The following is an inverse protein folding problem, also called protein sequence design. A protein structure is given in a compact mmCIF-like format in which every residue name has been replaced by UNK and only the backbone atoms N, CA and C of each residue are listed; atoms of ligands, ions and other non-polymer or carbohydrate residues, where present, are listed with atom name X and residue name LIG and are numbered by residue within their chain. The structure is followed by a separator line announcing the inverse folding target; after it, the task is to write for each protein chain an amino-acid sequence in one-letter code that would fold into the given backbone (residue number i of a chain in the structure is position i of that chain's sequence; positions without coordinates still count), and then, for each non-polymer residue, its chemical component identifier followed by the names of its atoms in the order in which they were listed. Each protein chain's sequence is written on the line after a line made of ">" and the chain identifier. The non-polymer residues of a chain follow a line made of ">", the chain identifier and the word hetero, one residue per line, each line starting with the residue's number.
data_IF_202997756945
#
_entry.id   IF_202997756945
#
_cell.length_a   1.000
_cell.length_b   1.000
_cell.length_c   1.000
_cell.angle_alpha   90.00
_cell.angle_beta   90.00
_cell.angle_gamma   90.00
#
_symmetry.space_group_name_H-M   'P 1'
#
loop_
_entity.id
_entity.type
_entity.pdbx_description
1 polymer ?
#
# COMPACT_ATOMS: atom_id res chain seq x y z
N UNK A 1 21.49 -6.22 -9.34
CA UNK A 1 19.96 -5.10 -8.23
C UNK A 1 19.77 -4.18 -8.42
N UNK A 2 18.05 -3.19 -7.97
CA UNK A 2 18.64 -2.19 -7.77
C UNK A 2 19.06 -1.75 -6.35
N UNK A 3 20.00 -1.07 -6.27
CA UNK A 3 20.06 -0.78 -4.27
C UNK A 3 18.77 -0.06 -3.69
N UNK A 4 18.41 -0.15 -2.67
CA UNK A 4 17.21 0.34 -1.88
C UNK A 4 17.94 1.34 -0.89
N UNK A 5 18.95 1.15 -0.37
CA UNK A 5 19.84 1.62 0.45
C UNK A 5 19.59 3.12 0.49
N UNK A 6 19.48 3.81 1.41
CA UNK A 6 19.28 5.61 1.24
C UNK A 6 18.28 6.14 0.65
N UNK A 7 17.47 5.42 0.02
CA UNK A 7 15.88 5.62 -0.32
C UNK A 7 14.86 5.57 0.90
N UNK A 8 14.13 6.72 0.19
CA UNK A 8 12.84 7.02 0.98
C UNK A 8 11.17 6.64 0.23
N UNK A 9 10.82 5.37 0.92
CA UNK A 9 9.37 5.09 1.21
C UNK A 9 8.71 5.69 2.02
N UNK A 10 7.02 6.13 1.39
CA UNK A 10 5.70 6.36 2.20
C UNK A 10 4.95 5.18 1.80
N UNK A 11 4.72 4.70 3.07
CA UNK A 11 3.80 3.46 3.18
C UNK A 11 2.19 4.35 3.78
N UNK A 12 1.54 4.41 3.36
CA UNK A 12 -0.14 4.08 3.45
C UNK A 12 -0.68 3.45 3.91
N UNK A 13 -1.23 3.20 5.23
CA UNK A 13 -1.53 2.25 6.21
C UNK A 13 -0.67 1.84 6.88
N UNK A 14 0.93 2.32 7.28
CA UNK A 14 1.48 1.66 7.64
C UNK A 14 2.07 1.28 9.18
N UNK A 15 1.25 1.33 10.14
CA UNK A 15 0.56 1.38 11.40
C UNK A 15 0.40 -0.28 11.92
N UNK A 16 0.15 -0.80 11.29
CA UNK A 16 -0.52 -2.60 11.38
C UNK A 16 -0.15 -2.90 10.39
N UNK A 17 -0.33 -4.51 10.37
CA UNK A 17 -0.42 -5.50 9.57
C UNK A 17 0.26 -5.40 8.43
N UNK A 18 -0.43 -5.71 7.60
CA UNK A 18 0.60 -5.67 5.54
C UNK A 18 1.24 -4.30 5.66
N UNK A 19 0.95 -3.41 6.27
CA UNK A 19 1.39 -1.58 5.96
C UNK A 19 3.38 -1.93 6.82
N UNK A 20 2.54 -2.37 7.77
CA UNK A 20 3.42 -2.14 8.97
C UNK A 20 5.16 -3.44 8.69
N UNK A 21 4.64 -4.59 8.13
CA UNK A 21 5.04 -5.34 7.45
C UNK A 21 5.80 -5.04 6.42
N UNK A 22 5.80 -4.31 5.53
CA UNK A 22 6.58 -3.72 4.49
C UNK A 22 7.47 -2.88 4.43
N UNK A 23 6.99 -1.90 5.54
CA UNK A 23 8.11 -0.87 6.47
C UNK A 23 9.11 -1.67 7.01
N UNK A 24 8.70 -2.20 7.58
CA UNK A 24 9.97 -3.34 8.04
C UNK A 24 11.11 -3.86 7.12
N UNK A 25 10.20 -4.60 6.46
CA UNK A 25 11.13 -5.36 5.29
C UNK A 25 11.55 -4.65 4.12
N UNK A 26 11.31 -3.21 3.95
CA UNK A 26 12.06 -1.67 3.55
C UNK A 26 13.15 -1.36 4.67
N UNK A 27 12.71 -1.04 5.62
CA UNK A 27 13.76 -0.53 6.46
C UNK A 27 15.08 -1.56 6.39
N UNK A 28 14.99 -2.84 6.66
CA UNK A 28 15.83 -3.88 6.44
C UNK A 28 16.68 -3.68 5.47
N UNK A 29 16.64 -3.26 4.35
CA UNK A 29 16.93 -2.72 3.05
C UNK A 29 17.49 -1.64 3.15
N UNK A 30 17.47 -0.60 4.00
CA UNK A 30 18.30 0.48 5.09
C UNK A 30 17.17 1.87 4.07
N UNK A 31 16.21 1.59 3.59
CA UNK A 31 15.09 2.43 3.12
C UNK A 31 14.79 3.49 4.36
N UNK A 32 14.79 4.66 4.26
CA UNK A 32 14.00 5.45 5.34
C UNK A 32 12.47 5.78 4.94
N UNK A 33 11.79 5.84 5.97
CA UNK A 33 10.28 5.31 5.86
C UNK A 33 9.43 6.13 6.82
N UNK A 34 8.65 6.70 5.72
CA UNK A 34 7.59 7.87 6.29
C UNK A 34 6.07 6.46 6.32
N UNK A 35 5.58 6.96 7.29
CA UNK A 35 4.30 5.93 7.38
C UNK A 35 3.11 6.55 7.74
N UNK A 36 2.13 6.47 7.21
CA UNK A 36 0.57 7.13 7.33
C UNK A 36 -0.71 6.34 7.98
N UNK A 37 -1.42 6.68 8.71
CA UNK A 37 -2.81 6.13 9.57
C UNK A 37 -3.46 7.02 10.25
N UNK A 38 -4.21 6.29 10.93
CA UNK A 38 -5.46 7.28 11.87
C UNK A 38 -4.74 6.63 13.31
N UNK A 39 -4.54 5.78 13.33
CA UNK A 39 -4.21 5.30 15.19
C UNK A 39 -2.57 6.14 14.94
N UNK A 40 -2.59 6.63 16.42
CA UNK A 40 -1.23 7.63 16.16
C UNK A 40 -0.02 6.51 17.20
N UNK A 41 -1.17 5.68 18.21
CA UNK A 41 0.08 4.95 18.93
C UNK A 41 0.47 3.49 18.41
N UNK A 42 -0.30 2.99 17.23
CA UNK A 42 0.04 2.30 15.89
C UNK A 42 1.48 3.16 15.22
N UNK A 43 1.15 3.90 15.08
CA UNK A 43 2.24 4.98 13.73
C UNK A 43 3.47 5.12 14.89
N UNK A 44 3.36 5.41 16.23
CA UNK A 44 4.52 5.67 16.96
C UNK A 44 5.06 4.50 17.42
N UNK A 45 4.50 3.05 17.42
CA UNK A 45 5.53 1.71 17.84
C UNK A 45 5.64 1.19 16.88
N UNK A 46 5.44 1.31 15.49
CA UNK A 46 6.15 1.27 14.22
C UNK A 46 7.07 2.07 14.17
N UNK A 47 7.08 3.32 14.10
CA UNK A 47 8.20 4.20 14.17
C UNK A 47 9.56 3.79 15.09
N UNK A 48 9.26 3.31 16.02
CA UNK A 48 10.01 3.20 17.06
C UNK A 48 10.88 1.66 16.55
N UNK A 49 10.09 0.75 16.37
CA UNK A 49 10.86 -0.55 15.93
C UNK A 49 11.08 -0.09 14.45
N UNK A 50 11.13 1.12 13.61
CA UNK A 50 12.27 1.27 12.00
C UNK A 50 13.19 2.11 12.97
N UNK A 51 13.42 2.69 13.76
CA UNK A 51 14.76 3.56 14.01
C UNK A 51 15.30 2.59 15.13
N UNK A 52 14.82 1.13 15.56
CA UNK A 52 15.39 0.47 15.94
C UNK A 52 16.32 -0.79 14.85
N UNK A 53 15.89 -0.38 13.99
CA UNK A 53 16.37 -1.12 12.57
C UNK A 53 17.70 0.23 12.28
N UNK A 54 18.00 1.28 12.74
CA UNK A 54 18.97 2.18 12.29
C UNK A 54 19.00 3.21 10.76
N UNK A 55 17.66 3.21 10.49
CA UNK A 55 16.83 3.47 9.45
C UNK A 55 16.27 5.60 9.98
N UNK A 56 15.94 6.38 9.06
CA UNK A 56 15.09 7.42 9.61
C UNK A 56 13.81 7.01 9.42
N UNK A 57 13.08 7.19 10.28
CA UNK A 57 11.58 7.10 10.24
C UNK A 57 10.49 7.99 10.75
N UNK A 58 9.66 8.38 10.44
CA UNK A 58 8.72 9.30 10.70
C UNK A 58 6.98 8.91 10.30
N UNK A 59 6.29 9.67 11.15
CA UNK A 59 5.02 9.36 10.75
C UNK A 59 4.19 10.78 10.46
N UNK A 60 2.90 10.41 9.72
CA UNK A 60 1.72 11.80 9.87
C UNK A 60 0.68 11.00 10.50
N UNK A 61 -0.33 11.65 11.25
CA UNK A 61 -1.42 11.02 11.09
C UNK A 61 -3.02 11.66 10.54
N UNK A 62 -3.53 10.91 9.47
CA UNK A 62 -4.68 11.20 8.89
C UNK A 62 -5.45 10.08 8.25
N UNK A 63 -6.78 10.88 7.86
CA UNK A 63 -7.74 10.01 6.75
C UNK A 63 -7.14 10.09 5.58
N UNK A 64 -7.39 8.75 5.10
CA UNK A 64 -6.80 9.10 3.59
C UNK A 64 -7.65 9.20 2.60
N UNK A 65 -9.05 9.58 3.06
CA UNK A 65 -10.08 9.89 2.32
C UNK A 65 -10.17 11.47 2.13
N UNK A 66 -8.98 11.79 2.75
CA UNK A 66 -9.56 13.35 2.78
C UNK A 66 -7.91 14.16 1.91
N UNK A 67 -8.09 14.58 0.79
CA UNK A 67 -7.37 14.74 0.15
C UNK A 67 -6.85 16.15 0.54
N UNK A 68 -6.96 16.90 1.46
CA UNK A 68 -6.31 18.35 1.67
C UNK A 68 -5.14 17.65 2.88
N UNK A 69 -5.63 16.60 3.92
CA UNK A 69 -5.03 16.13 4.87
C UNK A 69 -3.95 15.16 4.38
N UNK A 70 -3.78 14.46 3.40
CA UNK A 70 -2.92 13.63 2.56
C UNK A 70 -2.12 14.64 2.12
N UNK A 71 -2.55 15.63 1.28
CA UNK A 71 -1.33 16.45 0.73
C UNK A 71 -0.51 17.31 1.28
N UNK A 72 -0.94 17.83 2.67
CA UNK A 72 -0.22 18.38 4.04
C UNK A 72 0.68 17.18 4.50
N UNK A 73 -0.27 16.22 4.60
CA UNK A 73 1.05 14.97 6.01
C UNK A 73 1.96 14.42 5.01
N UNK A 74 1.66 14.26 3.72
CA UNK A 74 2.81 13.30 2.78
C UNK A 74 3.65 14.64 2.32
N UNK A 75 3.46 15.96 2.35
CA UNK A 75 4.46 16.68 2.11
C UNK A 75 5.54 17.16 3.46
N UNK A 76 4.75 17.05 4.47
CA UNK A 76 5.57 16.82 5.95
C UNK A 76 6.27 15.95 5.77
N UNK A 77 5.86 14.62 5.68
CA UNK A 77 6.92 13.41 5.34
C UNK A 77 7.80 13.60 4.58
N UNK A 78 7.72 14.15 3.57
CA UNK A 78 8.73 14.32 2.26
C UNK A 78 9.34 15.47 3.05
N UNK A 79 9.69 16.01 3.69
CA UNK A 79 10.31 17.61 4.39
C UNK A 79 11.03 16.50 5.12
N UNK A 80 10.90 15.76 6.31
CA UNK A 80 11.34 15.26 7.21
C UNK A 80 12.28 14.21 6.47
N UNK A 81 12.32 13.46 5.46
CA UNK A 81 12.78 12.42 4.88
C UNK A 81 13.58 12.87 4.00
N UNK A 82 13.70 14.10 3.44
CA UNK A 82 14.48 14.80 2.59
C UNK A 82 13.76 13.88 0.97
N UNK A 83 12.44 14.03 1.03
CA UNK A 83 12.02 13.57 -0.68
C UNK A 83 11.10 12.16 -0.22
N UNK A 84 10.91 11.89 -1.39
CA UNK A 84 10.08 10.34 -1.97
C UNK A 84 10.63 9.94 -3.00
N UNK A 85 10.85 8.75 -2.71
CA UNK A 85 11.81 7.34 -3.73
C UNK A 85 10.51 6.47 -4.55
N UNK A 86 9.87 6.01 -3.38
CA UNK A 86 8.86 5.01 -2.89
C UNK A 86 7.55 5.23 -2.63
N UNK A 87 6.55 5.06 -3.09
CA UNK A 87 5.17 5.47 -2.06
C UNK A 87 4.56 3.30 -2.62
N UNK A 88 4.23 3.31 -1.63
CA UNK A 88 3.09 1.90 -1.21
C UNK A 88 2.16 2.28 -1.04
N UNK A 89 0.86 2.15 -1.63
CA UNK A 89 -0.36 2.86 -1.92
C UNK A 89 -1.14 1.38 -0.94
N UNK A 90 -1.09 1.31 0.34
CA UNK A 90 -1.40 -0.48 1.34
C UNK A 90 -2.88 0.15 1.49
N UNK A 91 -2.77 2.05 2.37
CA UNK A 91 -4.22 1.82 3.11
C UNK A 91 -5.57 1.43 2.39
N UNK A 92 -6.49 0.89 3.39
CA UNK A 92 -7.45 0.44 3.06
C UNK A 92 -8.09 -0.50 3.85
N UNK A 93 -9.63 -0.72 3.37
CA UNK A 93 -10.63 -1.36 4.77
C UNK A 93 -11.46 -2.30 3.91
N UNK A 94 -11.67 -2.88 4.45
CA UNK A 94 -12.89 -4.54 3.71
C UNK A 94 -14.21 -4.22 4.68
N UNK A 95 -15.59 -3.96 4.23
CA UNK A 95 -16.69 -4.32 4.59
C UNK A 95 -17.53 -5.31 3.60
N UNK A 96 -17.45 -6.02 4.06
CA UNK A 96 -18.35 -7.14 3.63
C UNK A 96 -19.66 -7.97 3.87
N UNK A 97 -20.43 -8.46 2.71
CA UNK A 97 -22.22 -8.63 3.49
C UNK A 97 -22.65 -8.62 1.90
N UNK A 98 -24.02 -8.76 1.94
CA UNK A 98 -24.62 -8.91 0.83
C UNK A 98 -24.89 -7.42 0.07
N UNK A 99 -25.38 -7.15 -1.17
CA UNK A 99 -25.19 -6.16 -2.01
C UNK A 99 -27.02 -5.19 -1.42
N UNK A 100 -27.32 -5.99 -1.16
CA UNK A 100 -29.13 -5.92 -0.54
C UNK A 100 -29.11 -4.98 0.74
N UNK A 101 -28.13 -5.56 1.84
CA UNK A 101 -27.88 -5.35 3.07
C UNK A 101 -26.87 -4.22 3.38
N UNK A 102 -26.46 -3.65 2.81
CA UNK A 102 -25.19 -3.26 2.71
C UNK A 102 -25.37 -1.56 2.80
N UNK A 103 -25.44 -0.89 3.70
CA UNK A 103 -25.45 0.75 3.54
C UNK A 103 -25.05 1.65 3.00
N UNK A 104 -25.52 2.43 2.11
CA UNK A 104 -24.97 2.91 1.00
C UNK A 104 -23.54 3.90 1.23
N UNK A 105 -23.56 4.33 2.50
CA UNK A 105 -22.91 5.20 3.24
C UNK A 105 -21.13 4.30 3.43
N UNK A 106 -21.08 2.95 4.22
CA UNK A 106 -20.60 2.00 4.33
C UNK A 106 -19.91 1.60 2.92
N UNK A 107 -20.70 1.51 2.10
CA UNK A 107 -20.11 0.82 0.27
C UNK A 107 -19.39 2.75 0.28
N UNK A 108 -19.77 3.56 0.10
CA UNK A 108 -19.13 4.62 -0.23
C UNK A 108 -17.66 4.73 0.23
N UNK A 109 -18.03 4.89 1.45
CA UNK A 109 -17.03 4.89 2.51
C UNK A 109 -15.61 4.07 1.97
N UNK A 110 -15.78 2.53 1.52
CA UNK A 110 -15.10 2.02 1.18
C UNK A 110 -14.29 2.12 -0.37
N UNK A 111 -14.92 2.68 -1.11
CA UNK A 111 -14.31 3.37 -2.13
C UNK A 111 -13.77 4.52 -1.90
N UNK A 112 -14.31 5.63 -1.17
CA UNK A 112 -13.21 6.52 -0.44
C UNK A 112 -11.75 6.37 -0.15
N UNK A 113 -12.07 5.65 0.61
CA UNK A 113 -10.75 4.87 1.48
C UNK A 113 -10.03 4.33 0.01
N UNK A 114 -10.03 3.45 -0.07
CA UNK A 114 -9.52 2.28 -1.40
C UNK A 114 -8.58 2.67 -2.45
N UNK A 115 -10.20 3.88 -2.66
CA UNK A 115 -9.69 4.39 -4.84
C UNK A 115 -9.30 6.13 -4.69
N UNK A 116 -9.88 6.72 -3.43
CA UNK A 116 -9.37 7.79 -4.08
C UNK A 116 -8.58 8.73 -2.72
N UNK A 117 -8.24 7.82 -1.65
CA UNK A 117 -7.14 7.92 -1.03
C UNK A 117 -6.13 7.40 -1.72
N UNK A 118 -5.87 6.69 -2.23
CA UNK A 118 -4.65 5.67 -3.50
C UNK A 118 -4.15 6.81 -4.36
N UNK A 119 -5.49 7.33 -5.28
CA UNK A 119 -5.35 8.74 -6.21
C UNK A 119 -4.73 9.63 -5.18
N UNK A 120 -5.07 9.99 -4.45
CA UNK A 120 -4.77 11.36 -3.22
C UNK A 120 -3.22 11.19 -3.08
N UNK A 121 -2.66 9.69 -2.12
CA UNK A 121 -1.49 9.87 -1.98
C UNK A 121 -0.57 9.64 -3.42
N UNK A 122 -0.92 9.01 -4.31
CA UNK A 122 -0.11 9.05 -6.22
C UNK A 122 0.07 10.22 -6.61
N UNK A 123 -1.12 11.41 -6.40
CA UNK A 123 -1.26 12.63 -6.86
C UNK A 123 0.14 13.29 -5.85
N UNK A 124 -0.41 13.21 -4.63
CA UNK A 124 0.66 14.13 -3.54
C UNK A 124 2.05 14.05 -3.73
N UNK A 125 2.38 12.56 -3.92
CA UNK A 125 3.91 12.27 -4.31
C UNK A 125 4.57 12.59 -5.51
N UNK A 126 3.50 12.35 -6.48
CA UNK A 126 4.23 12.68 -8.06
C UNK A 126 5.28 13.43 -8.27
N UNK A 127 5.08 15.20 -7.39
CA UNK A 127 5.69 15.81 -7.96
C UNK A 127 7.30 15.48 -7.48
N UNK A 128 7.34 15.12 -6.12
CA UNK A 128 8.38 14.47 -5.46
C UNK A 128 9.42 13.58 -6.29
N UNK A 129 8.44 11.80 -7.27
CA UNK A 129 9.35 11.28 -8.02
C UNK A 129 9.82 12.00 -8.83
N UNK A 130 8.98 12.98 -9.59
CA UNK A 130 9.36 13.75 -10.75
C UNK A 130 10.69 14.31 -10.87
N UNK A 131 10.99 14.87 -9.48
CA UNK A 131 11.82 16.10 -8.98
C UNK A 131 12.98 15.09 -9.01
N UNK A 132 12.99 14.03 -8.56
CA UNK A 132 13.84 13.37 -8.71
C UNK A 132 14.84 12.21 -9.98
N UNK A 133 13.49 12.54 -10.93
CA UNK A 133 13.56 11.75 -12.17
C UNK A 133 13.45 10.51 -12.60
N UNK A 134 13.04 9.74 -11.01
CA UNK A 134 12.56 8.31 -10.96
C UNK A 134 12.18 8.17 -9.78
N UNK A 135 11.16 7.47 -9.74
CA UNK A 135 10.38 6.65 -8.55
C UNK A 135 9.58 5.30 -8.86
N UNK A 136 8.76 5.06 -7.71
CA UNK A 136 8.33 3.64 -7.53
C UNK A 136 6.89 4.09 -6.66
N UNK A 137 5.66 3.51 -7.52
CA UNK A 137 4.67 3.26 -6.87
C UNK A 137 4.38 2.08 -7.13
N UNK A 138 3.71 1.16 -5.71
CA UNK A 138 3.17 0.10 -5.48
C UNK A 138 1.72 0.44 -5.17
N UNK A 139 0.78 -0.24 -5.64
CA UNK A 139 -0.47 -0.40 -5.52
C UNK A 139 -1.18 -1.54 -4.97
N UNK A 140 -1.20 -1.61 -3.75
CA UNK A 140 -2.06 -2.48 -3.38
C UNK A 140 -3.25 -3.53 -3.42
N UNK A 141 -3.43 -3.72 -4.63
CA UNK A 141 -5.19 -4.11 -5.07
C UNK A 141 -5.52 -5.42 -3.99
N UNK A 142 -5.93 -6.43 -4.79
CA UNK A 142 -6.44 -7.50 -4.10
C UNK A 142 -7.20 -8.38 -5.82
N UNK A 143 -7.02 -9.81 -5.40
CA UNK A 143 -7.50 -10.72 -6.30
C UNK A 143 -8.84 -10.70 -6.46
N UNK A 144 -9.57 -10.42 -5.52
CA UNK A 144 -11.17 -9.71 -5.71
C UNK A 144 -11.20 -9.20 -6.18
N UNK A 145 -10.17 -7.59 -6.83
CA UNK A 145 -10.33 -7.05 -8.03
C UNK A 145 -10.14 -7.39 -9.43
N UNK A 146 -9.69 -8.76 -9.35
CA UNK A 146 -9.79 -9.26 -10.60
C UNK A 146 -11.19 -10.46 -10.69
N UNK A 147 -11.25 -11.18 -9.72
CA UNK A 147 -12.88 -11.90 -9.71
C UNK A 147 -13.43 -11.59 -8.74
N UNK A 148 -14.21 -10.90 -8.86
CA UNK A 148 -15.42 -10.82 -7.38
C UNK A 148 -16.01 -12.08 -6.92
N UNK A 149 -16.11 -12.14 -5.66
CA UNK A 149 -17.11 -12.91 -4.90
C UNK A 149 -18.23 -12.51 -4.46
N UNK A 150 -19.50 -13.37 -4.36
CA UNK A 150 -20.59 -12.80 -3.12
C UNK A 150 -19.60 -11.80 -1.89
N UNK A 151 -20.77 -10.76 -1.55
CA UNK A 151 -20.80 -10.39 -0.07
C UNK A 151 -19.39 -9.31 -0.54
N UNK A 152 -18.79 -8.73 -1.40
CA UNK A 152 -17.57 -8.00 -1.12
C UNK A 152 -17.82 -7.21 -2.37
N UNK A 153 -19.15 -6.41 -2.45
CA UNK A 153 -19.41 -5.37 -3.71
C UNK A 153 -18.49 -4.60 -3.56
N UNK A 154 -18.48 -3.91 -2.37
CA UNK A 154 -17.42 -2.57 -2.05
C UNK A 154 -16.23 -2.63 -2.83
N UNK A 155 -15.87 -3.51 -1.60
CA UNK A 155 -14.47 -4.08 -1.70
C UNK A 155 -14.00 -4.52 -2.58
N UNK A 156 -14.52 -5.18 -3.55
CA UNK A 156 -14.28 -5.49 -4.96
C UNK A 156 -14.03 -5.07 -6.00
N UNK A 157 -15.15 -3.84 -6.19
CA UNK A 157 -15.29 -2.79 -6.99
C UNK A 157 -14.16 -1.64 -7.08
N UNK A 158 -13.88 -1.54 -5.63
CA UNK A 158 -12.76 -0.46 -5.45
C UNK A 158 -11.36 -1.36 -5.49
N UNK A 159 -11.13 -2.68 -5.49
CA UNK A 159 -9.64 -3.14 -6.20
C UNK A 159 -9.81 -3.50 -7.76
N UNK A 160 -11.00 -3.08 -8.31
CA UNK A 160 -11.33 -3.21 -9.74
C UNK A 160 -10.85 -2.18 -10.38
N UNK A 161 -11.01 -1.09 -9.36
CA UNK A 161 -10.89 0.34 -10.27
C UNK A 161 -9.52 1.32 -10.20
N UNK A 162 -8.61 0.34 -8.42
CA UNK A 162 -7.59 0.59 -8.31
C UNK A 162 -6.72 0.21 -9.56
N UNK A 163 -6.79 -1.32 -10.00
CA UNK A 163 -6.08 -1.79 -10.74
C UNK A 163 -6.27 -0.98 -12.22
N UNK A 164 -7.47 -0.20 -12.45
CA UNK A 164 -7.49 0.24 -13.76
C UNK A 164 -6.79 1.94 -13.67
N UNK A 165 -6.86 2.04 -12.28
CA UNK A 165 -6.23 3.73 -12.31
C UNK A 165 -4.74 2.86 -12.17
N UNK A 166 -4.25 2.31 -11.56
CA UNK A 166 -3.07 1.59 -11.59
C UNK A 166 -2.47 1.64 -13.25
N UNK A 167 -2.95 1.26 -13.99
CA UNK A 167 -2.65 0.56 -15.71
C UNK A 167 -2.62 2.51 -16.38
N UNK A 168 -3.50 3.46 -15.71
CA UNK A 168 -3.57 4.97 -16.32
C UNK A 168 -2.45 5.21 -16.04
N UNK A 169 -2.04 5.58 -14.59
CA UNK A 169 -0.88 5.74 -14.09
C UNK A 169 0.40 5.70 -14.83
N UNK A 170 0.47 4.09 -14.89
CA UNK A 170 1.56 3.51 -15.68
C UNK A 170 2.08 3.64 -17.00
N UNK A 171 1.33 4.47 -17.66
CA UNK A 171 0.84 4.77 -19.17
C UNK A 171 1.58 6.26 -19.28
N UNK A 172 0.96 6.80 -18.40
CA UNK A 172 1.35 8.32 -18.12
C UNK A 172 2.83 8.21 -17.78
N UNK A 173 2.80 7.63 -16.47
CA UNK A 173 4.23 7.97 -15.71
C UNK A 173 5.58 7.36 -16.10
N UNK A 174 5.55 6.21 -16.89
CA UNK A 174 6.52 5.56 -17.08
C UNK A 174 7.69 6.25 -18.04
N UNK A 175 7.37 7.21 -18.75
CA UNK A 175 7.68 7.90 -19.54
C UNK A 175 8.45 8.98 -18.99
N UNK A 176 8.46 9.11 -17.56
CA UNK A 176 8.97 10.40 -16.76
C UNK A 176 9.85 9.12 -15.66
N UNK A 177 10.67 7.85 -16.04
CA UNK A 177 11.05 6.70 -15.72
C UNK A 177 10.73 6.53 -13.80
N UNK A 178 9.32 6.54 -13.69
CA UNK A 178 8.38 6.15 -12.51
C UNK A 178 7.49 4.74 -12.51
N UNK A 179 7.66 3.80 -12.26
CA UNK A 179 7.44 2.51 -12.58
C UNK A 179 6.07 2.55 -11.37
N UNK A 180 4.98 2.07 -12.22
CA UNK A 180 3.85 2.19 -11.06
C UNK A 180 3.18 0.86 -11.40
N UNK A 181 3.36 -0.30 -10.09
CA UNK A 181 3.47 -2.10 -10.06
C UNK A 181 2.13 -2.10 -9.18
N UNK A 182 1.08 -2.62 -10.05
CA UNK A 182 -0.10 -3.29 -9.18
C UNK A 182 0.26 -4.72 -8.70
N UNK A 183 -0.09 -4.78 -7.44
CA UNK A 183 0.01 -6.18 -6.54
C UNK A 183 -1.85 -6.87 -6.22
N UNK A 184 -2.17 -8.08 -6.41
CA UNK A 184 -3.31 -8.79 -6.49
C UNK A 184 -3.11 -9.91 -5.50
N UNK A 185 -2.13 -9.51 -4.01
CA UNK A 185 -2.46 -10.44 -3.19
C UNK A 185 -3.97 -11.62 -3.08
N UNK A 186 -4.25 -12.87 -3.31
CA UNK A 186 -5.14 -13.29 -2.31
C UNK A 186 -5.36 -13.32 -0.73
N UNK A 187 -5.79 -13.81 -0.14
CA UNK A 187 -6.06 -13.86 1.15
C UNK A 187 -4.75 -14.00 2.09
N UNK A 188 -4.50 -12.69 2.74
CA UNK A 188 -3.40 -12.79 3.78
C UNK A 188 -3.70 -12.44 4.91
N UNK A 189 -3.39 -12.94 6.08
CA UNK A 189 -3.46 -12.99 7.35
C UNK A 189 -3.61 -11.69 7.80
N UNK A 190 -4.69 -11.19 8.75
CA UNK A 190 -4.84 -9.59 8.33
C UNK A 190 -5.86 -9.88 9.36
N UNK A 191 -6.00 -8.44 10.21
CA UNK A 191 -7.18 -8.21 11.56
C UNK A 191 -8.46 -8.72 10.54
N UNK A 192 -8.28 -7.54 9.18
CA UNK A 192 -9.57 -7.17 8.03
C UNK A 192 -9.94 -8.84 7.52
N UNK A 193 -8.92 -9.54 7.41
CA UNK A 193 -9.17 -10.73 6.50
C UNK A 193 -9.68 -11.59 7.53
N UNK A 194 -9.40 -11.67 9.09
CA UNK A 194 -9.83 -13.03 10.18
C UNK A 194 -10.93 -12.02 10.99
N UNK A 195 -11.77 -10.55 10.97
CA UNK A 195 -12.65 -10.10 11.44
C UNK A 195 -13.66 -10.01 10.64
N UNK A 196 -13.35 -10.10 9.36
CA UNK A 196 -14.26 -10.76 7.91
C UNK A 196 -14.21 -11.98 7.57
N UNK A 197 -14.18 -12.99 7.96
CA UNK A 197 -14.29 -14.50 8.09
C UNK A 197 -13.80 -15.27 6.92
N UNK A 198 -12.58 -14.00 6.28
CA UNK A 198 -12.18 -14.89 5.16
C UNK A 198 -11.24 -15.95 5.10
N UNK A 199 -10.28 -15.99 6.73
CA UNK A 199 -9.28 -17.10 7.27
C UNK A 199 -9.40 -16.71 8.35
N UNK A 200 -9.06 -18.07 9.13
CA UNK A 200 -8.57 -17.98 10.96
C UNK A 200 -7.13 -17.67 10.91
N UNK A 201 -6.37 -17.21 10.10
CA UNK A 201 -5.15 -16.70 10.09
C UNK A 201 -4.21 -17.91 10.37
N UNK A 202 -4.30 -19.02 10.11
CA UNK A 202 -3.50 -20.26 10.11
C UNK A 202 -1.94 -20.04 8.76
N UNK A 203 -0.88 -20.33 9.72
CA UNK A 203 -0.14 -19.77 8.91
C UNK A 203 0.43 -21.10 7.84
N UNK A 204 0.35 -22.27 8.09
CA UNK A 204 0.28 -23.30 7.06
C UNK A 204 -0.32 -23.47 6.14
N UNK A 205 -1.80 -22.16 5.93
CA UNK A 205 -2.67 -22.20 5.10
C UNK A 205 -2.58 -21.16 4.09
N UNK A 206 -2.81 -19.57 4.54
CA UNK A 206 -2.65 -18.62 4.39
C UNK A 206 -1.29 -17.72 4.32
N UNK A 207 -1.55 -17.45 3.20
CA UNK A 207 -0.39 -15.75 3.40
C UNK A 207 -0.20 -15.12 4.60
N UNK A 208 1.12 -15.21 4.83
CA UNK A 208 1.19 -14.47 5.59
C UNK A 208 1.74 -12.68 5.45
N UNK A 209 1.80 -11.53 6.18
CA UNK A 209 1.93 -10.10 5.59
C UNK A 209 3.65 -10.19 5.59
N UNK A 210 4.05 -11.02 5.85
CA UNK A 210 6.05 -11.32 5.45
C UNK A 210 5.70 -11.94 4.45
N UNK A 211 5.26 -12.38 3.65
CA UNK A 211 5.43 -13.08 2.35
C UNK A 211 5.13 -12.09 1.84
N UNK A 212 4.42 -11.57 1.63
CA UNK A 212 3.85 -9.98 0.66
C UNK A 212 4.58 -9.04 0.69
N UNK A 213 5.19 -8.84 2.13
CA UNK A 213 6.37 -7.85 2.44
C UNK A 213 7.82 -8.17 1.56
N UNK A 214 8.14 -9.65 1.46
CA UNK A 214 9.24 -10.14 0.70
C UNK A 214 9.03 -9.43 -0.30
N UNK A 215 8.20 -9.86 -1.13
CA UNK A 215 7.73 -10.01 -2.48
C UNK A 215 7.52 -8.41 -3.13
N UNK A 216 7.02 -7.76 -2.21
CA UNK A 216 7.36 -6.16 -2.49
C UNK A 216 8.89 -5.84 -2.57
N UNK A 217 10.00 -6.48 -1.44
CA UNK A 217 11.27 -6.01 -1.44
C UNK A 217 11.58 -5.96 -2.71
N UNK A 218 11.79 -7.43 -3.38
CA UNK A 218 11.73 -8.18 -4.08
C UNK A 218 12.03 -7.52 -5.67
N UNK A 219 10.73 -7.55 -5.91
CA UNK A 219 10.15 -6.03 -7.07
C UNK A 219 10.82 -5.26 -7.21
N UNK A 220 10.76 -4.37 -6.17
CA UNK A 220 11.67 -3.25 -6.01
C UNK A 220 12.95 -3.24 -6.26
N UNK A 221 13.74 -4.45 -5.84
CA UNK A 221 15.07 -4.39 -6.05
C UNK A 221 15.55 -5.03 -7.63
N UNK A 222 14.34 -5.58 -8.38
CA UNK A 222 15.15 -5.89 -10.13
C UNK A 222 15.29 -4.13 -10.72
N UNK A 223 15.97 -4.65 -11.45
CA UNK A 223 16.75 -4.10 -12.49
C UNK A 223 15.63 -2.82 -13.00
N UNK A 224 15.64 -1.33 -12.89
CA UNK A 224 14.47 -0.54 -13.40
C UNK A 224 14.50 -0.44 -14.61
N UNK A 225 15.18 -1.18 -15.45
CA UNK A 225 14.69 -1.42 -17.26
C UNK A 225 13.51 -2.61 -17.14
N UNK A 226 13.42 -3.73 -16.04
CA UNK A 226 12.19 -3.88 -15.58
C UNK A 226 10.97 -3.38 -15.21
N UNK A 227 9.59 -3.66 -15.29
CA UNK A 227 8.52 -3.45 -15.03
C UNK A 227 7.54 -4.31 -14.83
N UNK A 228 7.31 -4.72 -13.57
CA UNK A 228 6.13 -5.60 -13.18
C UNK A 228 4.92 -5.24 -13.17
N UNK A 229 4.15 -4.64 -14.58
CA UNK A 229 2.87 -3.80 -14.19
C UNK A 229 2.01 -4.13 -13.23
N UNK A 230 1.65 -5.72 -13.52
CA UNK A 230 0.80 -6.36 -12.50
C UNK A 230 1.31 -8.19 -11.88
N UNK A 231 0.71 -8.24 -10.66
CA UNK A 231 1.65 -9.30 -10.32
C UNK A 231 0.51 -9.66 -8.87
N UNK A 232 0.31 -11.25 -9.31
CA UNK A 232 -0.58 -11.94 -8.10
C UNK A 232 -0.12 -13.20 -7.39
N UNK A 233 -0.12 -12.93 -5.76
CA UNK A 233 0.32 -14.04 -5.01
C UNK A 233 -0.87 -14.88 -4.64
N UNK A 234 -0.64 -16.40 -4.38
CA UNK A 234 -1.54 -17.14 -3.70
C UNK A 234 -1.13 -17.98 -2.85
N UNK A 235 -2.11 -18.39 -1.69
CA UNK A 235 -1.42 -19.62 -0.80
C UNK A 235 -0.95 -20.59 -1.42
N UNK A 236 -0.03 -21.35 -1.38
CA UNK A 236 0.03 -22.96 -1.83
C UNK A 236 -1.12 -23.53 -1.76
N UNK A 237 -1.34 -24.39 -0.92
CA UNK A 237 -2.25 -25.05 0.00
C UNK A 237 -3.58 -24.42 0.73
N UNK A 238 -4.05 -23.36 -0.14
CA UNK A 238 -5.30 -22.90 1.19
C UNK A 238 -6.47 -23.48 1.98
#
# INVERSE_FOLDING_TARGET
>A
MNDLKNKTAIVTGGGKGLGKAVAIALANEGVNIGITGRNEENLKETVSTLEAIGIKAAYSVFSIDNEQDVIKGIGELAEQLGGVDILINNAGIGNFGSIEDMPSDVWEQVIKTNLFGAYYAAKAVHPYLKAKGQGDVVNVASSAGLKAGGGMSAYAASKAALISLSQSMMAEWRKQNIRVITLTPSTIASEMSINGGLTDGNPDKVLQPEDFAEWVRDILKMNRRALIANGSIFSTNP
#
